data_IF_667346727410
#
_entry.id   IF_667346727410
#
_cell.length_a   1.000
_cell.length_b   1.000
_cell.length_c   1.000
_cell.angle_alpha   90.00
_cell.angle_beta   90.00
_cell.angle_gamma   90.00
#
_symmetry.space_group_name_H-M   'P 1'
#
loop_
_entity.id
_entity.type
_entity.pdbx_description
1 polymer ?
#
# COMPACT_ATOMS: atom_id res chain seq x y z
N UNK A 1 -8.77 -7.98 -7.12
CA UNK A 1 -9.80 -7.64 -6.11
C UNK A 1 -8.65 -8.24 -4.91
N UNK A 2 -8.13 -8.52 -3.59
CA UNK A 2 -7.36 -8.78 -2.54
C UNK A 2 -8.44 -9.25 -1.41
N UNK A 3 -9.22 -10.12 -1.94
CA UNK A 3 -10.03 -11.23 -1.11
C UNK A 3 -10.04 -11.95 -0.26
N UNK A 4 -10.44 -12.34 0.88
CA UNK A 4 -9.83 -13.95 1.28
C UNK A 4 -8.27 -14.07 1.12
N UNK A 5 -7.42 -12.84 2.43
CA UNK A 5 -6.21 -13.42 2.04
C UNK A 5 -5.68 -14.44 2.78
N UNK A 6 -4.75 -14.95 2.34
CA UNK A 6 -4.22 -16.06 2.87
C UNK A 6 -2.78 -16.18 3.29
N UNK A 7 -2.32 -16.81 4.20
CA UNK A 7 -0.88 -16.83 4.52
C UNK A 7 -0.14 -18.77 4.26
N UNK A 8 0.53 -18.56 3.58
CA UNK A 8 1.61 -20.25 3.64
C UNK A 8 2.31 -20.18 4.64
N UNK A 9 2.65 -21.61 4.57
CA UNK A 9 3.52 -21.84 5.89
C UNK A 9 4.73 -21.30 5.86
N UNK A 10 5.19 -20.72 4.48
CA UNK A 10 6.45 -19.81 3.97
C UNK A 10 6.20 -18.21 4.52
N UNK A 11 5.38 -17.92 5.44
CA UNK A 11 5.17 -16.38 5.30
C UNK A 11 4.90 -15.55 4.77
N UNK A 12 4.15 -15.95 3.18
CA UNK A 12 3.81 -15.26 2.02
C UNK A 12 2.75 -15.29 2.12
N UNK A 13 1.62 -13.91 1.71
CA UNK A 13 0.36 -13.88 1.71
C UNK A 13 -0.42 -13.31 0.12
N UNK A 14 -1.16 -14.00 -0.11
CA UNK A 14 -1.98 -13.90 -1.33
C UNK A 14 -3.40 -14.12 -1.14
N UNK A 15 -4.27 -13.68 -2.31
CA UNK A 15 -5.78 -13.33 -2.25
C UNK A 15 -5.47 -15.34 -2.23
N UNK A 16 -6.99 -15.66 -1.60
CA UNK A 16 -7.29 -17.24 -1.71
C UNK A 16 -7.49 -18.12 -3.20
N UNK A 17 -8.37 -17.16 -3.96
CA UNK A 17 -8.55 -17.23 -5.69
C UNK A 17 -7.12 -17.48 -6.19
N UNK A 18 -6.15 -16.45 -6.14
CA UNK A 18 -4.72 -16.20 -6.01
C UNK A 18 -3.79 -17.23 -6.57
N UNK A 19 -3.95 -18.14 -5.32
CA UNK A 19 -2.98 -19.51 -4.77
C UNK A 19 -3.81 -20.41 -4.99
N UNK A 20 -5.47 -20.40 -5.45
CA UNK A 20 -6.08 -21.93 -5.97
C UNK A 20 -5.49 -21.85 -7.31
N UNK A 21 -5.91 -20.63 -8.29
CA UNK A 21 -5.77 -20.81 -9.83
C UNK A 21 -4.05 -21.12 -10.23
N UNK A 22 -3.02 -20.62 -9.44
CA UNK A 22 -1.75 -21.20 -9.54
C UNK A 22 -1.37 -22.36 -9.37
N UNK A 23 -2.23 -23.48 -8.12
CA UNK A 23 -1.98 -24.54 -7.58
C UNK A 23 -2.90 -25.36 -8.83
N UNK A 24 -4.46 -24.96 -9.30
CA UNK A 24 -5.20 -25.69 -10.96
C UNK A 24 -4.15 -25.37 -12.00
N UNK A 25 -3.48 -24.35 -12.08
CA UNK A 25 -3.04 -23.93 -13.66
C UNK A 25 -1.53 -24.83 -13.64
N UNK A 26 -0.78 -25.09 -12.85
CA UNK A 26 0.44 -26.46 -12.34
C UNK A 26 0.26 -27.88 -13.04
N UNK A 27 -0.99 -27.75 -13.83
CA UNK A 27 -0.75 -29.37 -14.48
C UNK A 27 -0.73 -30.46 -13.69
N UNK A 28 -1.55 -31.54 -13.49
CA UNK A 28 -1.06 -32.82 -13.30
C UNK A 28 -0.34 -33.39 -12.35
N UNK A 29 -0.56 -33.05 -11.25
CA UNK A 29 -0.47 -33.59 -10.09
C UNK A 29 0.82 -32.69 -8.72
N UNK A 30 -0.01 -32.54 -7.84
CA UNK A 30 0.31 -32.70 -6.28
C UNK A 30 1.37 -31.42 -5.96
N UNK A 31 2.23 -30.75 -6.45
CA UNK A 31 2.88 -29.72 -5.96
C UNK A 31 2.53 -28.22 -5.42
N UNK A 32 1.74 -28.06 -4.27
CA UNK A 32 1.06 -26.79 -3.52
C UNK A 32 2.81 -26.25 -3.30
N UNK A 33 3.05 -24.93 -4.19
CA UNK A 33 3.70 -24.40 -3.92
C UNK A 33 3.81 -22.88 -3.40
N UNK A 34 4.78 -22.13 -3.42
CA UNK A 34 4.56 -20.51 -3.04
C UNK A 34 4.85 -19.94 -4.44
N UNK A 35 3.77 -19.10 -4.84
CA UNK A 35 3.88 -18.30 -5.94
C UNK A 35 5.34 -17.39 -6.08
N UNK A 36 6.20 -17.16 -4.66
CA UNK A 36 6.96 -15.82 -4.61
C UNK A 36 8.45 -16.89 -4.59
N UNK A 37 8.41 -18.13 -3.45
CA UNK A 37 9.76 -19.04 -3.84
C UNK A 37 9.74 -20.03 -4.11
N UNK A 38 8.67 -20.68 -4.60
CA UNK A 38 8.58 -21.80 -4.94
C UNK A 38 8.84 -22.88 -3.73
N UNK A 39 8.83 -22.58 -2.76
CA UNK A 39 8.73 -23.61 -1.28
C UNK A 39 7.37 -24.80 -2.02
N UNK A 40 7.62 -26.02 -1.77
CA UNK A 40 6.68 -26.73 -1.88
C UNK A 40 5.73 -27.13 -0.60
N UNK A 41 5.11 -27.47 -0.26
CA UNK A 41 3.91 -28.06 1.29
C UNK A 41 3.37 -29.00 0.26
N UNK A 42 3.27 -30.03 2.03
CA UNK A 42 2.75 -31.18 1.36
C UNK A 42 0.85 -31.59 1.56
N UNK A 43 0.60 -30.40 2.08
CA UNK A 43 -1.15 -29.90 1.89
C UNK A 43 -1.46 -28.77 0.89
N UNK A 44 -2.69 -28.87 0.43
CA UNK A 44 -3.21 -27.16 0.42
C UNK A 44 -4.20 -26.84 1.43
N UNK A 45 -3.62 -26.61 2.62
CA UNK A 45 -3.63 -26.11 3.48
C UNK A 45 -3.72 -24.44 3.63
N UNK A 46 -4.94 -23.50 3.54
CA UNK A 46 -4.63 -21.79 3.40
C UNK A 46 -5.23 -21.61 5.01
N UNK A 47 -4.31 -20.66 5.11
CA UNK A 47 -4.82 -20.16 6.72
C UNK A 47 -5.41 -19.01 6.33
N UNK A 48 -6.20 -18.58 6.66
CA UNK A 48 -6.96 -17.20 6.49
C UNK A 48 -5.68 -16.14 7.56
N UNK A 49 -5.64 -15.20 6.97
CA UNK A 49 -5.06 -13.83 7.67
C UNK A 49 -6.42 -12.44 7.92
N UNK A 50 -7.03 -12.67 8.67
CA UNK A 50 -7.89 -11.86 9.49
C UNK A 50 -7.61 -10.21 9.72
N UNK A 51 -6.27 -10.92 9.42
CA UNK A 51 -5.02 -9.39 10.06
C UNK A 51 -5.42 -8.09 8.83
N UNK A 52 -5.01 -9.18 7.75
CA UNK A 52 -4.89 -8.72 6.42
C UNK A 52 -6.20 -8.03 5.74
N UNK A 53 -7.21 -8.61 6.09
CA UNK A 53 -8.74 -8.39 6.04
C UNK A 53 -9.00 -7.08 6.75
N UNK A 54 -8.40 -6.69 7.64
CA UNK A 54 -9.12 -6.02 8.17
C UNK A 54 -7.96 -4.49 7.77
N UNK A 55 -6.87 -4.78 7.63
CA UNK A 55 -5.78 -3.93 7.35
C UNK A 55 -6.09 -3.38 5.40
N UNK A 56 -6.42 -4.36 4.80
CA UNK A 56 -7.11 -3.77 3.63
C UNK A 56 -8.52 -2.89 3.53
N UNK A 57 -9.42 -3.49 4.24
CA UNK A 57 -10.88 -3.03 4.47
C UNK A 57 -10.36 -1.25 4.75
N UNK A 58 -9.48 -1.02 6.27
CA UNK A 58 -8.93 -0.34 6.83
C UNK A 58 -8.57 1.03 5.60
N UNK A 59 -7.12 0.39 4.56
CA UNK A 59 -6.19 1.06 3.91
C UNK A 59 -7.72 1.27 2.34
N UNK A 60 -8.58 0.88 2.56
CA UNK A 60 -9.71 1.10 1.31
C UNK A 60 -10.71 2.34 1.76
N UNK A 61 -10.81 1.91 3.32
CA UNK A 61 -11.88 3.24 3.64
C UNK A 61 -11.15 4.19 4.05
N UNK A 62 -9.84 4.41 3.96
CA UNK A 62 -9.23 5.66 3.81
C UNK A 62 -9.12 6.55 2.30
N UNK A 63 -8.78 5.33 1.05
CA UNK A 63 -8.70 5.43 0.13
C UNK A 63 -10.03 5.99 -0.76
N UNK A 64 -11.24 5.77 0.05
CA UNK A 64 -12.29 6.15 -0.17
C UNK A 64 -12.65 7.46 0.23
N UNK A 65 -12.15 8.19 0.69
CA UNK A 65 -11.93 9.59 0.97
C UNK A 65 -11.13 10.24 -0.22
N UNK A 66 -10.71 9.70 -1.43
CA UNK A 66 -9.96 10.32 -2.71
C UNK A 66 -10.72 10.12 -3.85
N UNK A 67 -12.29 9.32 -3.46
CA UNK A 67 -13.30 9.67 -4.57
C UNK A 67 -13.53 10.72 -4.31
N UNK A 68 -13.75 11.59 -4.23
CA UNK A 68 -13.43 13.45 -5.03
C UNK A 68 -13.03 13.72 -6.20
N UNK A 69 -13.41 13.62 -7.28
CA UNK A 69 -13.02 14.37 -8.82
C UNK A 69 -11.17 13.90 -8.77
N UNK A 70 -11.43 13.09 -9.70
CA UNK A 70 -10.44 12.90 -10.59
C UNK A 70 -8.66 13.56 -10.85
N UNK A 71 -7.94 12.82 -10.51
CA UNK A 71 -6.44 13.48 -11.33
C UNK A 71 -5.95 14.75 -11.00
N UNK A 72 -6.36 15.74 -9.71
CA UNK A 72 -6.08 16.70 -9.23
C UNK A 72 -5.34 16.59 -7.54
N UNK A 73 -4.33 16.58 -8.00
CA UNK A 73 -3.48 16.28 -6.40
C UNK A 73 -4.21 17.36 -5.04
N UNK A 74 -4.56 16.32 -4.02
CA UNK A 74 -4.79 16.66 -2.90
C UNK A 74 -5.07 18.29 -2.82
N UNK A 75 -6.45 18.79 -2.58
CA UNK A 75 -5.69 20.65 -2.43
C UNK A 75 -6.13 20.86 -1.12
N UNK A 76 -5.20 21.78 -0.70
CA UNK A 76 -5.20 21.99 0.92
C UNK A 76 -6.47 22.75 1.44
N UNK A 77 -7.43 21.92 2.17
CA UNK A 77 -8.57 22.50 2.93
C UNK A 77 -8.78 24.23 2.93
N UNK A 78 -7.57 24.73 3.12
CA UNK A 78 -7.02 26.06 4.10
C UNK A 78 -7.22 26.69 2.97
N UNK A 79 -6.56 26.64 2.10
CA UNK A 79 -5.65 27.42 0.89
C UNK A 79 -6.28 26.95 -0.45
N UNK A 80 -7.02 25.79 -0.62
CA UNK A 80 -7.76 25.57 -2.03
C UNK A 80 -6.54 25.07 -2.79
N UNK A 81 -5.30 25.44 -2.92
CA UNK A 81 -4.19 24.83 -3.69
C UNK A 81 -4.11 23.76 -3.56
N UNK A 82 -3.49 22.95 -4.96
CA UNK A 82 -3.11 21.73 -5.00
C UNK A 82 -1.72 21.30 -4.65
N UNK A 83 -1.56 20.15 -3.30
CA UNK A 83 -0.65 20.22 -2.66
C UNK A 83 0.54 19.52 -3.84
N UNK A 84 1.49 19.94 -3.56
CA UNK A 84 2.68 19.98 -4.57
C UNK A 84 4.18 19.58 -4.22
N UNK A 85 3.91 19.94 -2.52
CA UNK A 85 4.85 19.47 -1.95
C UNK A 85 5.07 18.75 -0.84
N UNK A 86 5.87 17.94 -0.31
CA UNK A 86 6.02 16.93 0.77
C UNK A 86 6.59 17.60 1.76
N UNK A 87 6.49 17.48 2.97
CA UNK A 87 6.57 17.90 4.55
C UNK A 87 7.21 16.44 4.95
N UNK A 88 8.64 15.93 4.89
CA UNK A 88 9.15 14.82 5.27
C UNK A 88 8.79 14.63 6.90
N UNK A 89 8.93 15.15 7.32
CA UNK A 89 8.52 15.72 9.28
C UNK A 89 7.18 15.10 9.52
N UNK A 90 6.46 15.39 8.87
CA UNK A 90 4.50 15.46 9.06
C UNK A 90 4.01 14.37 7.86
N UNK A 91 5.33 13.75 6.96
CA UNK A 91 4.57 12.45 6.21
C UNK A 91 3.87 12.77 5.48
N UNK A 92 3.32 14.49 4.85
CA UNK A 92 2.07 15.01 4.01
C UNK A 92 2.63 15.73 3.22
N UNK A 93 1.65 15.64 1.93
CA UNK A 93 1.58 16.60 1.04
C UNK A 93 1.21 17.80 1.59
N UNK A 94 1.68 19.21 1.05
CA UNK A 94 1.12 20.43 1.82
C UNK A 94 1.12 21.18 0.09
N UNK A 95 0.39 22.32 0.51
CA UNK A 95 0.54 23.32 -0.90
C UNK A 95 1.60 24.31 -0.46
N UNK A 96 1.68 25.71 -1.55
CA UNK A 96 3.08 26.30 -1.21
C UNK A 96 2.89 27.61 -0.35
N UNK A 97 1.36 27.72 -0.19
CA UNK A 97 0.99 28.90 0.95
C UNK A 97 0.85 28.24 2.03
N UNK A 98 1.00 26.82 2.24
CA UNK A 98 0.95 26.34 4.05
C UNK A 98 2.11 26.77 4.61
N UNK A 99 2.41 27.39 5.53
CA UNK A 99 3.99 27.66 6.03
C UNK A 99 3.99 26.00 6.59
N UNK A 100 5.54 25.55 6.95
CA UNK A 100 5.76 24.59 7.86
C UNK A 100 4.98 24.26 8.91
N UNK A 101 4.02 24.09 9.37
CA UNK A 101 3.39 23.86 10.58
C UNK A 101 4.72 23.44 11.99
N UNK A 102 5.47 23.66 12.56
CA UNK A 102 6.60 23.81 13.90
C UNK A 102 6.81 24.75 14.09
N UNK A 103 7.15 24.74 15.04
CA UNK A 103 7.29 25.63 16.20
C UNK A 103 8.91 25.30 16.92
N UNK A 104 9.85 24.91 15.56
CA UNK A 104 10.61 24.46 15.25
C UNK A 104 11.41 25.11 14.24
N UNK A 105 12.78 26.30 14.58
CA UNK A 105 13.38 26.58 13.48
C UNK A 105 14.83 25.80 12.88
N UNK A 106 13.93 24.60 12.81
CA UNK A 106 15.29 23.64 12.07
C UNK A 106 14.52 23.36 10.25
N UNK A 107 15.20 23.72 9.43
CA UNK A 107 15.29 23.91 8.01
C UNK A 107 14.65 22.60 7.40
N UNK A 108 13.09 23.05 7.44
CA UNK A 108 12.30 21.64 6.75
C UNK A 108 11.94 22.24 4.87
N UNK A 109 13.03 21.06 4.63
CA UNK A 109 13.44 21.04 3.05
C UNK A 109 12.45 20.78 2.48
N UNK A 110 10.98 21.47 2.08
CA UNK A 110 10.38 21.07 1.27
C UNK A 110 10.98 20.55 0.14
N UNK A 111 10.66 19.13 -0.32
CA UNK A 111 11.25 18.94 -1.71
C UNK A 111 10.04 18.88 -2.73
N UNK A 112 10.51 19.37 -3.90
CA UNK A 112 9.38 18.79 -5.13
C UNK A 112 8.86 16.92 -5.02
N UNK A 113 7.47 16.90 -5.54
CA UNK A 113 7.28 15.69 -5.75
C UNK A 113 7.84 14.66 -6.23
N UNK A 114 8.27 15.35 -7.06
CA UNK A 114 9.49 15.15 -8.79
C UNK A 114 10.89 14.52 -7.95
N UNK A 115 11.37 14.85 -7.05
CA UNK A 115 12.49 15.00 -6.13
C UNK A 115 12.71 13.82 -5.58
N UNK A 116 11.17 13.93 -4.59
CA UNK A 116 11.51 12.87 -3.82
C UNK A 116 12.19 11.40 -3.67
N UNK A 117 12.09 11.30 -4.68
CA UNK A 117 12.68 9.84 -5.29
C UNK A 117 13.84 9.21 -4.45
N UNK A 118 15.11 10.46 -4.19
CA UNK A 118 16.93 10.41 -4.20
C UNK A 118 16.64 10.70 -2.68
N UNK A 119 15.93 10.59 -1.71
CA UNK A 119 16.08 10.75 -0.27
C UNK A 119 16.30 9.48 0.52
N UNK A 120 15.95 8.47 -0.30
CA UNK A 120 16.39 6.95 -0.26
C UNK A 120 17.03 6.54 -0.95
N UNK A 121 18.53 6.40 -0.98
CA UNK A 121 20.04 5.91 -1.09
C UNK A 121 20.89 5.65 0.23
#
# INVERSE_FOLDING_TARGET
>A
MYTEPVTLDCGHNFCKGCVLEWWDTGGTGAEVSCPQCGQCFPRRELMPNQLLVTIVASLRSLNLQDEVDGLGGQRCLLHGQPARFFCSKDLRLVCPSCPPQGQDRGSSTLIAVEEAYTVCK
#
